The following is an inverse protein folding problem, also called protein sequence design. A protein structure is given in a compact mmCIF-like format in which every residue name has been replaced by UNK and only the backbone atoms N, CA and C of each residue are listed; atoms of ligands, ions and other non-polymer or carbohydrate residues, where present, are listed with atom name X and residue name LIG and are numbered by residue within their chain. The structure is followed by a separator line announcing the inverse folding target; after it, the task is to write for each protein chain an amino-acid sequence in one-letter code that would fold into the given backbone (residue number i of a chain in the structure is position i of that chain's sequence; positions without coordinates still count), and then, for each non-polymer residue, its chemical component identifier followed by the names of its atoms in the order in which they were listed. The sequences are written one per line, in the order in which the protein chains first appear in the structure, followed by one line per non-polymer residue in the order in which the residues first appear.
data_IF_360260375920
#
_entry.id   IF_360260375920
#
_cell.length_a   1.000
_cell.length_b   1.000
_cell.length_c   1.000
_cell.angle_alpha   90.00
_cell.angle_beta   90.00
_cell.angle_gamma   90.00
#
_symmetry.space_group_name_H-M   'P 1'
#
loop_
_entity.id
_entity.type
_entity.pdbx_description
1 polymer ?
#
# COMPACT_ATOMS: atom_id res chain seq x y z
N UNK A 1 8.16 7.43 3.58
CA UNK A 1 6.83 6.66 2.23
C UNK A 1 6.71 7.97 2.16
N UNK A 2 6.20 8.46 0.77
CA UNK A 2 5.76 9.76 0.00
C UNK A 2 4.60 10.12 0.70
N UNK A 3 4.60 11.41 0.89
CA UNK A 3 2.93 12.24 1.72
C UNK A 3 1.75 11.28 0.85
N UNK A 4 1.99 11.47 -0.47
CA UNK A 4 0.93 11.18 -1.29
C UNK A 4 0.50 9.72 -1.28
N UNK A 5 1.35 8.87 -1.06
CA UNK A 5 1.36 7.42 -1.02
C UNK A 5 0.51 7.30 0.39
N UNK A 6 0.92 7.93 1.48
CA UNK A 6 0.37 7.53 2.61
C UNK A 6 -0.74 8.40 3.08
N UNK A 7 -1.52 8.98 2.41
CA UNK A 7 -2.14 9.74 2.38
C UNK A 7 -3.83 8.65 1.84
N UNK A 8 -3.01 8.13 0.38
CA UNK A 8 -3.87 7.35 -0.89
C UNK A 8 -3.96 6.22 0.30
N UNK A 9 -3.27 5.27 0.80
CA UNK A 9 -3.52 4.28 2.04
C UNK A 9 -4.36 4.78 3.04
N UNK A 10 -3.62 5.81 3.61
CA UNK A 10 -5.03 6.15 4.30
C UNK A 10 -6.37 5.75 4.13
N UNK A 11 -6.85 6.82 2.55
CA UNK A 11 -8.30 6.68 2.28
C UNK A 11 -8.43 5.75 2.08
N UNK A 12 -8.09 4.98 1.51
CA UNK A 12 -8.30 3.26 0.97
C UNK A 12 -8.36 2.89 2.31
N UNK A 13 -8.12 2.81 3.45
CA UNK A 13 -8.10 1.95 4.40
C UNK A 13 -9.24 2.63 5.37
N UNK A 14 -9.71 3.70 5.28
CA UNK A 14 -10.44 4.52 6.19
C UNK A 14 -9.82 4.76 7.45
N UNK A 15 -8.17 4.85 7.14
CA UNK A 15 -7.93 4.94 8.71
C UNK A 15 -7.08 6.81 8.35
N UNK A 16 -6.34 6.75 9.42
CA UNK A 16 -5.63 8.20 9.46
C UNK A 16 -4.18 8.17 8.87
N UNK A 17 -3.64 9.22 8.63
CA UNK A 17 -2.15 8.82 7.68
C UNK A 17 -1.05 8.44 8.61
N UNK A 18 -1.40 9.41 9.85
CA UNK A 18 -0.62 8.88 10.87
C UNK A 18 0.04 7.69 11.70
N UNK A 19 -1.32 6.74 11.01
CA UNK A 19 -0.62 5.67 11.43
C UNK A 19 -0.43 4.92 10.65
N UNK A 20 0.01 5.67 9.22
CA UNK A 20 0.45 4.39 8.57
C UNK A 20 1.85 4.72 8.18
N UNK A 21 3.13 3.73 8.66
CA UNK A 21 4.55 3.54 8.95
C UNK A 21 4.81 2.82 7.93
N UNK A 22 5.84 2.67 7.61
CA UNK A 22 6.90 1.40 6.85
C UNK A 22 6.38 0.17 7.92
N UNK A 23 6.57 0.03 9.49
CA UNK A 23 6.28 -0.89 10.13
C UNK A 23 4.56 -0.87 10.74
N UNK A 24 4.02 -0.61 9.59
CA UNK A 24 2.40 -0.59 9.76
C UNK A 24 1.73 -2.24 9.24
N UNK A 25 1.28 -2.68 9.60
CA UNK A 25 0.80 -3.95 9.31
C UNK A 25 -0.73 -3.73 9.01
N UNK A 26 -1.00 -3.89 7.36
CA UNK A 26 -2.35 -3.85 7.12
C UNK A 26 -3.40 -4.56 7.68
N UNK A 27 -2.88 -5.65 7.85
CA UNK A 27 -3.70 -6.70 8.50
C UNK A 27 -4.17 -6.69 10.17
N UNK A 28 -2.75 -5.98 10.63
CA UNK A 28 -2.78 -6.55 12.05
C UNK A 28 -3.05 -5.16 12.93
N UNK A 29 -2.50 -4.18 12.30
CA UNK A 29 -2.74 -3.10 13.27
C UNK A 29 -4.35 -2.08 12.29
N UNK A 30 -4.07 -2.15 11.06
CA UNK A 30 -5.64 -1.70 10.84
C UNK A 30 -6.38 -2.52 9.85
N UNK A 31 -6.34 -3.38 10.68
CA UNK A 31 -7.59 -4.64 10.15
C UNK A 31 -8.25 -4.97 9.02
N UNK A 32 -6.96 -4.21 7.86
CA UNK A 32 -7.64 -4.57 6.58
C UNK A 32 -7.79 -6.09 6.05
N UNK A 33 -8.47 -6.38 5.25
CA UNK A 33 -8.73 -7.72 4.39
C UNK A 33 -7.89 -7.96 2.61
N UNK A 34 -8.16 -9.20 2.64
CA UNK A 34 -7.78 -9.34 1.12
C UNK A 34 -8.51 -8.35 -0.08
N UNK A 35 -9.24 -8.15 0.27
CA UNK A 35 -10.24 -6.76 -0.72
C UNK A 35 -9.78 -5.69 -0.64
N UNK A 36 -9.41 -5.12 0.92
CA UNK A 36 -8.59 -3.89 1.15
C UNK A 36 -7.74 -3.83 0.37
N UNK A 37 -6.76 -4.49 0.45
CA UNK A 37 -5.65 -4.77 -0.01
C UNK A 37 -5.28 -4.65 -1.82
N UNK A 38 -6.67 -5.12 -2.42
CA UNK A 38 -6.87 -5.51 -3.43
C UNK A 38 -7.07 -4.36 -4.37
N UNK A 39 -8.28 -3.16 -3.51
CA UNK A 39 -8.74 -2.39 -3.52
C UNK A 39 -7.46 -1.14 -3.76
N UNK A 40 -6.52 -1.05 -2.55
CA UNK A 40 -5.45 -0.33 -2.47
C UNK A 40 -3.99 -0.29 -3.70
N UNK A 41 -4.16 -1.82 -3.70
CA UNK A 41 -3.24 -2.06 -5.22
C UNK A 41 -3.69 -1.77 -6.12
N UNK A 42 -5.29 -1.52 -6.71
CA UNK A 42 -5.67 -1.14 -7.70
C UNK A 42 -5.38 0.71 -7.98
N UNK A 43 -5.41 1.12 -6.89
CA UNK A 43 -5.44 2.80 -6.45
C UNK A 43 -3.89 2.72 -7.01
N UNK A 44 -3.27 2.02 -6.56
CA UNK A 44 -1.51 2.42 -6.85
C UNK A 44 -1.21 1.99 -8.24
N UNK A 45 -2.03 0.93 -8.66
CA UNK A 45 -1.64 0.96 -9.92
C UNK A 45 -1.76 2.03 -11.03
N UNK A 46 -2.93 2.82 -10.64
CA UNK A 46 -3.86 3.66 -11.16
C UNK A 46 -3.10 4.80 -10.84
N UNK A 47 -2.67 5.13 -9.95
CA UNK A 47 -1.52 6.68 -9.38
C UNK A 47 -0.65 6.52 -10.28
N UNK A 48 0.02 5.54 -10.28
CA UNK A 48 1.60 5.19 -10.59
C UNK A 48 1.93 4.87 -11.99
N UNK A 49 0.87 4.00 -12.57
CA UNK A 49 0.62 3.79 -13.83
C UNK A 49 1.83 2.36 -13.90
N UNK A 50 1.42 1.19 -13.08
CA UNK A 50 2.20 -0.15 -12.50
C UNK A 50 1.21 -0.87 -13.01
N UNK A 51 1.56 -2.14 -13.40
CA UNK A 51 0.98 -3.43 -12.85
C UNK A 51 1.35 -4.21 -12.09
N UNK A 52 0.36 -4.77 -11.23
CA UNK A 52 1.20 -5.42 -9.84
C UNK A 52 -0.06 -6.85 -10.07
N UNK A 53 1.06 -7.86 -10.27
CA UNK A 53 0.10 -9.17 -10.29
C UNK A 53 -0.71 -9.20 -8.72
N UNK A 54 -1.53 -10.20 -9.00
CA UNK A 54 -2.24 -9.95 -7.57
C UNK A 54 -1.52 -11.82 -6.49
N UNK A 55 -0.48 -12.25 -7.31
CA UNK A 55 0.19 -12.86 -6.65
C UNK A 55 1.00 -12.23 -5.82
N UNK A 56 1.00 -10.98 -5.85
CA UNK A 56 2.16 -10.52 -5.15
C UNK A 56 1.69 -9.66 -4.29
N UNK A 57 0.45 -9.51 -4.09
CA UNK A 57 -0.52 -9.24 -2.90
C UNK A 57 -0.67 -9.39 -1.88
N UNK A 58 0.39 -10.86 -1.75
CA UNK A 58 0.46 -11.96 -0.37
C UNK A 58 1.86 -11.40 0.25
N UNK A 59 2.50 -11.10 -0.52
CA UNK A 59 3.61 -10.29 -0.08
C UNK A 59 3.79 -8.15 0.04
N UNK A 60 2.79 -7.92 0.17
CA UNK A 60 2.26 -6.27 0.44
C UNK A 60 1.83 -6.67 2.05
N UNK A 61 2.51 -7.10 3.30
CA UNK A 61 1.73 -7.00 4.31
C UNK A 61 1.98 -5.88 5.03
N UNK A 62 2.83 -5.02 5.01
CA UNK A 62 3.32 -4.04 5.83
C UNK A 62 3.55 -2.65 4.48
N UNK A 63 3.65 -1.51 5.30
CA UNK A 63 4.01 -0.27 4.20
C UNK A 63 5.15 -0.08 3.74
N UNK A 64 6.30 -0.87 4.54
CA UNK A 64 7.50 -1.06 4.30
C UNK A 64 7.66 -2.02 2.93
N UNK A 65 6.72 -2.82 3.01
CA UNK A 65 6.91 -4.10 1.74
C UNK A 65 6.26 -3.20 0.54
N UNK A 66 5.28 -2.22 0.70
CA UNK A 66 4.60 -1.46 -0.63
C UNK A 66 5.64 -0.60 -0.97
N UNK A 67 6.43 0.23 -0.14
CA UNK A 67 7.23 1.10 -0.04
C UNK A 67 8.61 0.51 -1.21
N UNK A 68 9.16 -0.55 -0.84
CA UNK A 68 10.36 -1.54 -1.63
C UNK A 68 9.86 -2.02 -3.16
N UNK A 69 8.35 -2.76 -2.87
CA UNK A 69 7.69 -3.01 -4.29
C UNK A 69 7.54 -1.90 -5.35
N UNK A 70 7.39 -0.87 -4.47
CA UNK A 70 7.70 0.84 -5.86
C UNK A 70 8.84 0.75 -6.01
N UNK A 71 10.01 0.72 -5.29
CA UNK A 71 10.79 1.21 -5.94
C UNK A 71 11.88 0.16 -6.57
N UNK A 72 11.16 -1.24 -6.34
CA UNK A 72 12.03 -2.04 -7.16
C UNK A 72 11.26 -1.67 -8.93
N UNK A 73 9.81 -0.79 -8.84
CA UNK A 73 9.81 -0.71 -10.54
C UNK A 73 10.31 0.29 -10.79
N UNK A 74 10.73 1.23 -9.77
CA UNK A 74 11.55 1.92 -10.15
C UNK A 74 10.84 3.70 -9.83
N UNK A 75 9.83 3.69 -8.80
CA UNK A 75 8.82 4.78 -8.51
C UNK A 75 9.60 5.51 -6.98
N UNK A 76 9.78 6.74 -6.76
CA UNK A 76 10.16 6.75 -5.66
C UNK A 76 9.19 7.00 -4.65
N UNK A 77 9.35 6.15 -3.58
CA UNK A 77 8.26 6.14 -2.74
C UNK A 77 9.23 6.88 -1.12
#
# INVERSE_FOLDING_TARGET
MLEEMRKMIAEQLNCEESEITADTSFKDDLGADSLDLFELVMALEDEYNIEIPAEELTELAKGGDVIEYLKGRGIEA
#
